data_IF_443547577223
#
_entry.id   IF_443547577223
#
_cell.length_a   1.000
_cell.length_b   1.000
_cell.length_c   1.000
_cell.angle_alpha   90.00
_cell.angle_beta   90.00
_cell.angle_gamma   90.00
#
_symmetry.space_group_name_H-M   'P 1'
#
loop_
_entity.id
_entity.type
_entity.pdbx_description
1 polymer ?
#
# COMPACT_ATOMS: atom_id res chain seq x y z
N UNK A 1 -41.58 -23.18 37.95
CA UNK A 1 -40.79 -22.30 37.03
C UNK A 1 -40.34 -23.51 36.08
N UNK A 2 -40.77 -24.01 34.33
CA UNK A 2 -40.12 -24.96 34.00
C UNK A 2 -39.01 -24.76 33.18
N UNK A 3 -38.13 -25.81 33.99
CA UNK A 3 -36.54 -25.54 33.45
C UNK A 3 -36.38 -25.69 31.93
N UNK A 4 -37.30 -25.41 30.68
CA UNK A 4 -37.69 -25.10 29.66
C UNK A 4 -37.23 -23.83 29.25
N UNK A 5 -38.72 -23.00 30.06
CA UNK A 5 -38.22 -21.41 30.19
C UNK A 5 -36.98 -20.76 30.86
N UNK A 6 -36.48 -21.30 32.10
CA UNK A 6 -35.61 -21.05 32.39
C UNK A 6 -34.36 -21.55 31.76
N UNK A 7 -33.96 -21.88 30.53
CA UNK A 7 -33.01 -22.13 30.01
C UNK A 7 -32.94 -21.37 28.63
N UNK A 8 -34.66 -21.56 28.40
CA UNK A 8 -34.92 -20.83 27.01
C UNK A 8 -35.18 -19.06 27.15
N UNK A 9 -35.51 -18.37 28.14
CA UNK A 9 -35.63 -17.04 28.07
C UNK A 9 -34.58 -16.54 29.08
N UNK A 10 -34.14 -17.24 30.60
CA UNK A 10 -33.54 -16.63 31.44
C UNK A 10 -32.24 -16.87 31.34
N UNK A 11 -31.44 -17.63 30.88
CA UNK A 11 -29.92 -17.73 30.33
C UNK A 11 -29.67 -16.84 29.34
N UNK A 12 -30.50 -16.66 28.13
CA UNK A 12 -30.13 -15.85 26.87
C UNK A 12 -30.05 -14.39 28.00
N UNK A 13 -31.39 -14.11 28.45
CA UNK A 13 -31.30 -12.46 29.39
C UNK A 13 -30.04 -12.51 30.76
N UNK A 14 -29.63 -13.18 31.51
CA UNK A 14 -28.66 -12.92 31.95
C UNK A 14 -27.20 -13.14 31.34
N UNK A 15 -27.21 -13.82 30.48
CA UNK A 15 -26.17 -13.38 29.29
C UNK A 15 -25.63 -11.93 28.93
N UNK A 16 -26.59 -11.76 28.04
CA UNK A 16 -27.36 -10.39 27.70
C UNK A 16 -26.52 -9.60 29.11
N UNK A 17 -27.20 -9.40 29.91
CA UNK A 17 -26.58 -8.14 31.18
C UNK A 17 -25.32 -8.40 31.45
N UNK A 18 -25.18 -9.92 31.73
CA UNK A 18 -23.57 -9.97 31.95
C UNK A 18 -22.74 -9.25 30.63
N UNK A 19 -23.26 -9.31 29.58
CA UNK A 19 -22.35 -8.44 28.54
C UNK A 19 -22.16 -7.19 28.34
N UNK A 20 -23.47 -6.55 29.01
CA UNK A 20 -24.24 -5.31 28.72
C UNK A 20 -22.90 -4.57 30.55
N UNK A 21 -23.25 -5.38 31.31
CA UNK A 21 -22.40 -5.12 32.34
C UNK A 21 -20.62 -5.12 32.37
N UNK A 22 -20.18 -5.86 31.59
CA UNK A 22 -18.80 -5.43 31.18
C UNK A 22 -18.59 -4.83 30.65
N UNK A 23 -19.27 -4.45 29.30
CA UNK A 23 -19.07 -3.33 28.23
C UNK A 23 -18.94 -2.03 28.92
N UNK A 24 -20.09 -2.00 29.92
CA UNK A 24 -20.10 -0.43 30.72
C UNK A 24 -18.90 0.09 31.33
N UNK A 25 -18.43 -1.32 32.18
CA UNK A 25 -17.27 -1.54 33.09
C UNK A 25 -15.93 -1.51 32.18
N UNK A 26 -15.37 -1.99 31.15
CA UNK A 26 -14.23 -1.87 30.30
C UNK A 26 -14.58 -0.41 29.68
N UNK A 27 -15.36 -0.02 29.02
CA UNK A 27 -15.72 1.42 28.36
C UNK A 27 -15.10 2.42 30.22
N UNK A 28 -15.70 2.49 31.04
CA UNK A 28 -15.31 3.39 32.25
C UNK A 28 -13.58 2.93 32.66
N UNK A 29 -13.41 2.18 32.99
CA UNK A 29 -11.79 2.00 33.02
C UNK A 29 -10.97 2.22 32.10
N UNK A 30 -11.39 2.08 30.67
CA UNK A 30 -10.57 2.84 29.73
C UNK A 30 -10.73 4.37 29.33
N UNK A 31 -11.92 4.87 29.65
CA UNK A 31 -12.19 6.07 29.86
C UNK A 31 -10.97 6.99 30.89
N UNK A 32 -10.96 5.87 32.42
CA UNK A 32 -10.16 6.65 33.14
C UNK A 32 -9.13 5.87 33.23
N UNK A 33 -8.00 5.16 32.32
CA UNK A 33 -6.77 4.72 31.57
C UNK A 33 -6.56 6.58 30.98
N UNK A 34 -7.37 6.65 30.13
CA UNK A 34 -7.17 7.97 29.29
C UNK A 34 -7.00 9.41 30.01
N UNK A 35 -7.66 9.51 31.05
CA UNK A 35 -7.93 10.59 31.72
C UNK A 35 -6.31 10.76 32.21
N UNK A 36 -5.60 10.10 32.41
CA UNK A 36 -4.18 10.74 32.55
C UNK A 36 -3.43 11.14 31.47
N UNK A 37 -4.07 10.86 29.84
CA UNK A 37 -3.27 11.03 28.67
C UNK A 37 -3.47 12.38 28.53
N UNK A 38 -3.14 13.47 29.35
CA UNK A 38 -3.90 15.24 28.78
C UNK A 38 -2.58 15.87 28.13
N UNK A 39 -1.52 14.78 27.76
CA UNK A 39 -0.44 15.32 27.18
C UNK A 39 -0.51 14.96 25.55
N UNK A 40 -1.28 14.00 25.08
CA UNK A 40 -1.67 13.83 23.73
C UNK A 40 -2.46 14.47 23.34
N UNK A 41 -2.29 15.57 21.94
CA UNK A 41 -3.34 15.85 21.21
C UNK A 41 -4.53 15.08 20.96
N UNK A 42 -5.86 15.10 21.39
CA UNK A 42 -6.69 14.81 20.88
C UNK A 42 -7.38 15.28 19.51
N UNK A 43 -6.48 13.53 18.87
CA UNK A 43 -7.09 14.00 17.08
C UNK A 43 -8.75 13.36 17.32
N UNK A 44 -9.14 14.76 17.54
CA UNK A 44 -11.20 14.51 17.25
C UNK A 44 -11.29 14.32 15.60
N UNK A 45 -10.67 14.99 14.94
CA UNK A 45 -10.95 14.18 13.68
C UNK A 45 -9.99 13.19 12.83
N UNK A 46 -9.91 12.19 12.24
CA UNK A 46 -9.23 11.38 11.49
C UNK A 46 -9.20 12.13 10.16
N UNK A 47 -8.70 13.40 9.68
CA UNK A 47 -8.40 13.51 8.71
C UNK A 47 -7.93 12.74 7.21
N UNK A 48 -8.60 11.64 6.83
CA UNK A 48 -8.92 10.73 6.25
C UNK A 48 -9.75 11.98 5.08
N UNK A 49 -9.01 12.06 3.70
CA UNK A 49 -9.24 12.96 2.40
C UNK A 49 -9.76 11.40 2.15
N UNK A 50 -10.81 11.64 1.92
CA UNK A 50 -11.94 10.77 0.86
C UNK A 50 -11.92 11.12 -0.53
N UNK A 51 -10.86 10.51 -1.18
CA UNK A 51 -10.69 10.83 -2.56
C UNK A 51 -11.74 10.06 -3.34
N UNK A 52 -12.82 11.11 -3.84
CA UNK A 52 -13.88 10.00 -4.33
C UNK A 52 -13.12 9.53 -6.04
N UNK A 53 -13.69 8.18 -6.01
CA UNK A 53 -13.23 7.09 -7.42
C UNK A 53 -14.52 6.10 -7.29
N UNK A 54 -15.30 6.44 -8.69
CA UNK A 54 -16.39 5.73 -8.82
C UNK A 54 -16.17 4.32 -9.34
N UNK A 55 -16.71 3.31 -8.59
CA UNK A 55 -17.15 2.16 -9.46
C UNK A 55 -16.31 0.97 -9.83
N UNK A 56 -15.96 -0.08 -9.82
CA UNK A 56 -17.07 -1.10 -9.65
C UNK A 56 -16.74 -2.37 -8.64
N UNK A 57 -17.89 -3.34 -8.35
CA UNK A 57 -18.26 -4.61 -8.02
C UNK A 57 -17.35 -5.25 -6.59
N UNK A 58 -17.95 -5.31 -5.40
CA UNK A 58 -18.33 -6.50 -5.04
C UNK A 58 -19.05 -6.30 -3.74
N UNK A 59 -20.29 -7.41 -3.64
CA UNK A 59 -21.23 -7.45 -2.82
C UNK A 59 -20.98 -6.90 -1.17
N UNK A 60 -21.41 -6.23 -0.71
CA UNK A 60 -22.05 -6.17 0.65
C UNK A 60 -22.74 -4.35 1.34
N UNK A 61 -23.32 -4.31 1.74
CA UNK A 61 -23.56 -2.72 2.35
C UNK A 61 -24.66 -1.69 1.78
N UNK A 62 -25.77 -2.29 1.54
CA UNK A 62 -26.76 -2.15 1.85
C UNK A 62 -27.32 -1.08 2.54
N UNK A 63 -27.47 0.68 1.71
CA UNK A 63 -27.50 1.85 3.21
C UNK A 63 -26.23 2.00 2.95
N UNK A 64 -25.73 3.32 1.77
CA UNK A 64 -25.27 4.57 1.59
C UNK A 64 -23.49 4.01 0.72
N UNK A 65 -23.80 3.06 -0.15
CA UNK A 65 -22.27 2.87 -1.03
C UNK A 65 -21.36 3.50 -1.47
N UNK A 66 -20.56 4.44 -0.07
CA UNK A 66 -19.58 4.78 -0.17
C UNK A 66 -18.60 3.41 0.01
N UNK A 67 -17.67 3.08 -0.56
CA UNK A 67 -16.53 2.41 0.22
C UNK A 67 -15.31 3.24 0.33
N UNK A 68 -14.48 2.96 1.74
CA UNK A 68 -13.52 3.63 2.52
C UNK A 68 -12.37 3.33 1.66
N UNK A 69 -11.15 3.74 1.33
CA UNK A 69 -10.18 3.84 0.76
C UNK A 69 -9.04 4.38 1.63
N UNK A 70 -8.78 2.70 2.20
CA UNK A 70 -7.08 3.75 3.04
C UNK A 70 -6.12 4.05 2.84
N UNK A 71 -5.44 5.35 2.10
CA UNK A 71 -3.93 5.18 2.02
C UNK A 71 -3.19 6.07 2.94
N UNK A 72 -1.65 5.54 3.12
CA UNK A 72 -0.68 6.39 3.88
C UNK A 72 -0.91 7.83 3.61
N UNK A 73 -1.42 8.64 4.19
CA UNK A 73 -0.41 10.39 4.58
C UNK A 73 0.47 10.61 5.91
N UNK A 74 2.12 9.76 5.40
CA UNK A 74 3.03 10.09 6.48
C UNK A 74 4.34 9.71 5.38
N UNK A 75 5.25 10.01 6.01
CA UNK A 75 7.09 9.66 5.24
C UNK A 75 6.86 7.93 4.42
N UNK A 76 7.58 7.41 3.76
CA UNK A 76 6.66 5.75 3.71
C UNK A 76 5.61 5.18 3.33
N UNK A 77 4.38 6.10 2.82
CA UNK A 77 3.07 6.14 2.59
C UNK A 77 2.52 4.89 2.91
N UNK A 78 1.59 4.07 2.15
CA UNK A 78 0.93 3.27 2.70
C UNK A 78 1.67 1.93 3.05
N UNK A 79 3.35 1.80 2.83
CA UNK A 79 3.87 1.03 3.42
C UNK A 79 4.38 1.49 5.04
N UNK A 80 3.98 2.61 5.41
CA UNK A 80 3.89 2.55 7.21
C UNK A 80 2.69 2.32 7.60
N UNK A 81 1.73 1.73 6.97
CA UNK A 81 0.48 1.40 7.74
C UNK A 81 -0.33 0.17 7.55
N UNK A 82 0.39 -0.43 6.07
CA UNK A 82 -0.36 -1.35 5.65
C UNK A 82 -0.42 -2.71 6.14
N UNK A 83 -0.85 -4.30 6.36
CA UNK A 83 -0.60 -5.31 6.47
C UNK A 83 0.44 -6.15 6.78
N UNK A 84 1.92 -5.18 6.14
CA UNK A 84 3.04 -5.74 6.59
C UNK A 84 3.75 -7.20 5.51
N UNK A 85 2.44 -7.27 4.84
CA UNK A 85 2.33 -8.84 4.35
C UNK A 85 3.65 -7.96 3.00
N UNK A 86 4.96 -9.00 2.79
CA UNK A 86 5.86 -8.84 1.78
C UNK A 86 5.02 -10.19 0.48
N UNK A 87 4.76 -9.57 -0.37
CA UNK A 87 4.73 -10.70 -1.68
C UNK A 87 4.82 -9.95 -2.65
N UNK A 88 5.59 -10.39 -3.89
CA UNK A 88 5.76 -10.44 -5.18
C UNK A 88 4.70 -10.13 -5.80
N UNK A 89 3.74 -10.82 -6.06
CA UNK A 89 2.51 -11.17 -7.25
C UNK A 89 3.60 -12.43 -8.12
N UNK A 90 2.56 -13.03 -9.22
CA UNK A 90 2.75 -13.83 -9.57
C UNK A 90 3.75 -13.56 -10.81
N UNK A 91 4.64 -14.79 -11.30
CA UNK A 91 5.20 -14.56 -12.88
C UNK A 91 4.88 -14.14 -13.65
N UNK A 92 3.53 -14.73 -13.90
CA UNK A 92 2.62 -14.53 -14.84
C UNK A 92 2.53 -12.98 -14.91
N UNK A 93 2.35 -12.39 -13.95
CA UNK A 93 1.44 -10.67 -13.95
C UNK A 93 2.36 -9.92 -14.71
N UNK A 94 4.22 -10.23 -14.66
CA UNK A 94 5.18 -9.74 -14.72
C UNK A 94 5.49 -9.53 -16.07
N UNK A 95 5.32 -11.16 -16.62
CA UNK A 95 5.17 -11.44 -18.12
C UNK A 95 3.84 -11.09 -19.23
N UNK A 96 2.90 -10.95 -18.44
CA UNK A 96 2.04 -10.59 -19.19
C UNK A 96 2.14 -8.69 -19.43
N UNK A 97 2.73 -8.30 -18.29
CA UNK A 97 3.00 -6.62 -18.28
C UNK A 97 3.97 -6.75 -19.19
N UNK A 98 5.11 -7.27 -19.43
CA UNK A 98 6.37 -7.15 -20.70
C UNK A 98 5.98 -7.70 -22.01
N UNK A 99 4.55 -8.08 -22.16
CA UNK A 99 4.31 -8.63 -23.25
C UNK A 99 3.29 -7.37 -23.69
N UNK A 100 2.39 -6.90 -22.60
CA UNK A 100 1.19 -5.80 -23.24
C UNK A 100 2.23 -4.29 -23.47
N UNK A 101 3.74 -4.07 -22.80
CA UNK A 101 4.43 -3.08 -23.08
C UNK A 101 5.18 -3.43 -24.44
N UNK A 102 5.64 -4.52 -24.67
CA UNK A 102 6.30 -5.13 -25.58
C UNK A 102 8.24 -4.33 -25.27
N UNK A 103 8.14 -4.56 -23.88
CA UNK A 103 9.45 -4.51 -22.89
C UNK A 103 10.07 -5.46 -22.03
N UNK A 104 10.71 -6.21 -22.64
CA UNK A 104 11.10 -7.76 -21.74
C UNK A 104 11.46 -7.14 -20.15
N UNK A 105 12.02 -6.00 -20.16
CA UNK A 105 12.41 -5.54 -18.89
C UNK A 105 11.45 -5.30 -18.15
N UNK A 106 10.36 -5.44 -18.10
CA UNK A 106 9.26 -5.96 -17.02
C UNK A 106 9.01 -7.56 -16.83
N UNK A 107 9.68 -8.44 -17.50
CA UNK A 107 9.31 -10.02 -17.26
C UNK A 107 9.30 -10.25 -16.07
N UNK A 108 8.97 -11.73 -15.42
CA UNK A 108 9.40 -11.97 -14.06
C UNK A 108 11.11 -11.74 -14.07
N UNK A 109 12.16 -12.58 -15.19
CA UNK A 109 13.13 -12.69 -14.76
C UNK A 109 14.58 -11.45 -14.50
N UNK A 110 13.81 -10.09 -14.95
CA UNK A 110 14.38 -8.96 -15.22
C UNK A 110 13.67 -7.94 -14.02
N UNK A 111 12.60 -8.50 -13.59
CA UNK A 111 11.75 -7.81 -12.46
C UNK A 111 12.61 -8.38 -11.02
N UNK A 112 12.71 -10.03 -10.89
CA UNK A 112 13.30 -10.53 -9.80
C UNK A 112 15.13 -9.77 -9.52
N UNK A 113 15.40 -9.64 -10.59
CA UNK A 113 16.96 -8.72 -10.14
C UNK A 113 16.39 -7.71 -9.18
N UNK A 114 15.94 -7.02 -9.55
CA UNK A 114 15.83 -5.57 -8.69
C UNK A 114 14.68 -6.10 -7.59
N UNK A 115 13.70 -6.87 -7.49
CA UNK A 115 13.25 -7.84 -6.14
C UNK A 115 14.62 -7.98 -4.83
N UNK A 116 15.78 -9.06 -5.52
CA UNK A 116 16.73 -9.33 -4.96
C UNK A 116 17.62 -8.24 -4.42
N UNK A 117 17.72 -7.07 -5.30
CA UNK A 117 18.19 -5.94 -4.94
C UNK A 117 17.84 -4.75 -4.17
N UNK A 118 16.64 -5.07 -4.17
CA UNK A 118 15.58 -4.32 -3.13
C UNK A 118 15.56 -4.99 -1.44
N UNK A 119 16.11 -6.26 -1.14
CA UNK A 119 15.76 -7.21 -0.05
C UNK A 119 16.82 -7.12 0.50
N UNK A 120 16.92 -7.69 2.35
CA UNK A 120 17.37 -8.69 2.63
C UNK A 120 16.89 -9.33 3.61
N UNK A 121 16.20 -10.70 2.90
CA UNK A 121 16.00 -11.66 3.09
C UNK A 121 16.10 -12.18 4.52
N UNK A 122 15.96 -12.87 5.33
CA UNK A 122 16.65 -13.34 6.51
C UNK A 122 15.73 -14.58 7.37
N UNK A 123 14.06 -14.86 6.78
CA UNK A 123 13.44 -15.57 7.44
C UNK A 123 13.74 -17.23 6.78
N UNK A 124 13.28 -18.28 7.49
CA UNK A 124 13.21 -19.05 7.49
C UNK A 124 12.50 -20.11 5.88
N UNK A 125 12.79 -20.29 5.14
CA UNK A 125 12.11 -20.84 3.49
C UNK A 125 11.71 -22.02 4.06
N UNK A 126 10.30 -22.34 3.47
CA UNK A 126 10.15 -24.19 3.29
C UNK A 126 11.04 -25.12 2.55
N UNK A 127 11.34 -24.61 1.84
CA UNK A 127 12.92 -25.23 1.07
C UNK A 127 14.23 -23.98 0.85
N UNK A 128 15.21 -24.41 1.69
CA UNK A 128 16.48 -23.43 1.80
C UNK A 128 17.42 -23.21 0.66
N UNK A 129 17.10 -24.47 -0.13
CA UNK A 129 17.81 -24.57 -1.64
C UNK A 129 17.61 -23.67 -2.35
N UNK A 130 16.28 -22.59 -2.57
CA UNK A 130 15.90 -21.87 -3.18
C UNK A 130 16.11 -20.73 -2.80
N UNK A 131 16.78 -20.37 -1.71
CA UNK A 131 17.10 -19.10 -1.23
C UNK A 131 17.73 -18.20 -1.83
N UNK A 132 18.82 -18.68 -2.19
CA UNK A 132 20.32 -17.70 -3.46
C UNK A 132 19.47 -17.90 -4.84
N UNK A 133 18.49 -18.72 -5.07
CA UNK A 133 17.63 -18.06 -6.73
C UNK A 133 17.06 -17.19 -6.30
N UNK A 134 15.98 -17.19 -5.28
CA UNK A 134 14.90 -16.21 -5.48
C UNK A 134 15.21 -15.33 -4.74
N UNK A 135 15.89 -14.95 -3.58
CA UNK A 135 16.34 -14.09 -2.90
C UNK A 135 17.48 -12.81 -2.60
N UNK A 136 17.64 -11.92 -2.00
CA UNK A 136 18.68 -11.00 -2.07
C UNK A 136 18.79 -11.02 -0.62
N UNK A 137 19.82 -10.78 -0.29
CA UNK A 137 20.65 -10.92 1.06
C UNK A 137 21.30 -9.29 1.87
N UNK A 138 21.11 -8.40 0.69
CA UNK A 138 21.90 -6.91 0.78
C UNK A 138 21.40 -6.03 0.32
N UNK A 139 19.95 -6.54 0.19
CA UNK A 139 19.34 -5.00 0.19
C UNK A 139 18.84 -3.97 1.32
N UNK A 140 18.28 -2.76 1.17
CA UNK A 140 17.63 -2.09 2.27
C UNK A 140 16.60 -2.54 3.22
N UNK A 141 16.01 -3.27 2.31
CA UNK A 141 14.75 -3.83 3.23
C UNK A 141 14.61 -4.80 3.66
N UNK A 142 14.45 -5.06 4.99
CA UNK A 142 14.92 -6.00 5.57
C UNK A 142 13.08 -7.36 5.00
N UNK A 143 13.21 -8.61 5.11
CA UNK A 143 12.49 -9.26 4.87
C UNK A 143 12.43 -10.80 5.62
N UNK A 144 11.70 -10.96 6.53
CA UNK A 144 11.32 -11.69 7.77
C UNK A 144 9.89 -12.91 7.40
N UNK A 145 9.66 -13.86 7.77
CA UNK A 145 8.52 -14.86 8.00
C UNK A 145 7.91 -14.74 8.96
N UNK A 146 6.80 -14.34 9.51
CA UNK A 146 6.03 -14.49 10.52
C UNK A 146 5.31 -15.91 10.61
N UNK A 147 5.75 -16.87 11.50
CA UNK A 147 6.02 -18.45 12.17
C UNK A 147 4.86 -18.36 13.27
N UNK A 148 3.22 -17.88 13.24
CA UNK A 148 2.66 -18.33 13.96
C UNK A 148 2.71 -19.66 14.94
N UNK A 149 2.82 -19.58 16.29
CA UNK A 149 2.60 -20.69 17.16
C UNK A 149 1.36 -21.65 16.69
N UNK A 150 0.24 -21.10 15.57
CA UNK A 150 -0.68 -21.75 15.68
C UNK A 150 -0.72 -22.36 14.25
N UNK A 151 0.23 -22.21 12.98
CA UNK A 151 0.90 -22.40 11.92
C UNK A 151 0.37 -24.22 11.62
N UNK A 152 1.05 -24.89 12.57
CA UNK A 152 1.46 -25.99 12.22
C UNK A 152 -0.34 -26.98 12.58
N UNK A 153 -0.99 -26.00 13.40
CA UNK A 153 -2.77 -26.78 12.83
C UNK A 153 -2.88 -26.37 11.40
N UNK A 154 -3.08 -25.64 10.99
CA UNK A 154 -3.38 -25.19 9.47
C UNK A 154 -2.64 -26.13 8.30
N UNK A 155 -1.79 -25.99 9.02
CA UNK A 155 -0.79 -27.07 7.70
C UNK A 155 -0.85 -28.68 8.47
N UNK A 156 -1.54 -28.91 9.14
CA UNK A 156 -1.95 -29.90 9.66
C UNK A 156 -3.44 -30.66 8.61
N UNK A 157 -4.32 -29.24 8.77
CA UNK A 157 -6.01 -28.94 8.25
C UNK A 157 -5.34 -29.12 6.68
N UNK A 158 -4.81 -28.16 6.06
CA UNK A 158 -4.68 -28.43 4.70
C UNK A 158 -4.07 -29.60 4.14
N UNK A 159 -3.20 -29.81 4.69
CA UNK A 159 -2.46 -31.30 4.65
C UNK A 159 -3.31 -32.41 4.50
N UNK A 160 -4.89 -32.82 5.46
CA UNK A 160 -5.34 -33.57 5.52
C UNK A 160 -6.73 -33.40 4.02
N UNK A 161 -6.73 -31.91 3.42
CA UNK A 161 -7.74 -31.59 2.15
C UNK A 161 -6.51 -31.77 1.00
N UNK A 162 -5.50 -32.46 1.38
CA UNK A 162 -3.65 -32.57 -0.20
C UNK A 162 -3.75 -31.12 -0.06
N UNK A 163 -3.40 -29.99 0.41
CA UNK A 163 -2.88 -29.11 -0.25
C UNK A 163 -0.94 -29.29 0.21
N UNK A 164 -0.30 -28.32 -0.24
CA UNK A 164 0.87 -28.22 0.18
C UNK A 164 1.32 -26.98 0.36
N UNK A 165 2.59 -27.16 0.84
CA UNK A 165 2.75 -25.70 1.67
C UNK A 165 4.07 -25.41 0.57
N UNK A 166 4.15 -23.92 0.09
CA UNK A 166 5.31 -23.55 -0.25
C UNK A 166 5.61 -22.33 -0.23
N UNK A 167 6.93 -21.65 -1.38
CA UNK A 167 6.92 -20.34 -0.36
C UNK A 167 6.60 -19.06 -1.95
N UNK A 168 5.98 -18.21 -1.15
CA UNK A 168 5.02 -17.48 -2.14
C UNK A 168 5.53 -16.67 -2.88
N UNK A 169 6.89 -16.85 -3.16
CA UNK A 169 7.94 -15.41 -3.35
C UNK A 169 9.12 -16.30 -4.05
N UNK A 170 9.23 -17.62 -4.01
CA UNK A 170 10.19 -18.57 -4.84
C UNK A 170 9.63 -19.26 -6.16
N UNK A 171 9.71 -20.67 -6.29
CA UNK A 171 9.08 -21.31 -7.18
C UNK A 171 7.59 -21.62 -6.75
N UNK A 172 6.91 -20.65 -7.19
CA UNK A 172 5.35 -20.19 -7.05
C UNK A 172 4.58 -21.40 -7.41
N UNK A 173 3.72 -22.44 -6.11
CA UNK A 173 2.46 -23.27 -6.74
C UNK A 173 1.23 -23.02 -5.97
N UNK A 174 0.22 -23.25 -5.86
CA UNK A 174 -0.83 -22.94 -5.51
C UNK A 174 -0.82 -24.36 -4.16
N UNK A 175 -0.42 -23.09 -3.28
CA UNK A 175 -0.14 -24.12 -1.89
C UNK A 175 -0.38 -22.59 -0.30
N UNK A 176 -0.51 -23.11 0.84
CA UNK A 176 -0.15 -22.88 2.17
C UNK A 176 1.20 -21.91 2.41
N UNK A 177 1.62 -21.08 3.24
CA UNK A 177 2.72 -20.95 3.68
C UNK A 177 2.24 -19.55 4.59
N UNK A 178 3.73 -19.68 5.28
CA UNK A 178 3.33 -18.42 6.41
C UNK A 178 4.11 -17.22 5.99
N UNK A 179 3.25 -16.43 6.13
CA UNK A 179 3.52 -15.03 6.08
C UNK A 179 4.71 -14.45 5.76
N UNK A 180 5.55 -14.14 4.88
CA UNK A 180 6.50 -12.80 4.62
C UNK A 180 6.45 -11.37 5.09
N UNK A 181 7.15 -10.84 5.63
CA UNK A 181 6.48 -9.49 6.37
C UNK A 181 8.35 -8.92 6.11
N UNK A 182 7.78 -7.50 6.30
CA UNK A 182 8.85 -6.09 6.51
C UNK A 182 9.34 -5.51 8.14
N UNK A 183 10.09 -6.62 8.38
CA UNK A 183 10.71 -6.20 9.73
C UNK A 183 11.51 -6.34 9.66
N UNK A 184 12.11 -5.73 11.05
CA UNK A 184 13.91 -5.43 11.81
C UNK A 184 13.21 -5.24 13.08
N UNK A 185 14.07 -6.53 13.58
CA UNK A 185 14.18 -6.11 15.53
C UNK A 185 12.75 -6.35 16.06
N UNK A 186 11.81 -6.73 15.69
CA UNK A 186 10.52 -7.03 15.71
C UNK A 186 9.90 -5.63 15.41
N UNK A 187 10.28 -4.35 14.51
CA UNK A 187 9.86 -3.55 14.31
C UNK A 187 9.47 -3.19 13.23
N UNK A 188 8.32 -2.62 12.50
CA UNK A 188 7.93 -2.81 11.22
C UNK A 188 8.87 -2.14 10.61
N UNK A 189 9.46 -2.39 9.28
CA UNK A 189 10.26 -1.87 7.94
C UNK A 189 9.78 -1.25 7.14
N UNK A 190 8.97 0.57 6.92
CA UNK A 190 8.59 0.96 6.15
C UNK A 190 9.27 1.14 4.56
N UNK A 191 8.96 1.49 4.14
CA UNK A 191 10.34 2.30 2.27
C UNK A 191 10.67 3.50 3.18
N UNK A 192 10.07 4.41 4.05
CA UNK A 192 10.98 5.40 4.70
C UNK A 192 12.20 4.81 5.69
N UNK A 193 11.83 3.62 6.17
CA UNK A 193 12.40 3.35 7.11
C UNK A 193 13.68 2.70 6.45
N UNK A 194 13.63 2.16 5.09
CA UNK A 194 14.72 1.18 4.92
C UNK A 194 15.40 2.27 3.36
N UNK A 195 14.90 2.93 2.66
CA UNK A 195 15.42 3.63 1.58
C UNK A 195 15.63 5.35 1.95
N UNK A 196 15.00 5.86 3.32
CA UNK A 196 15.00 7.15 3.04
C UNK A 196 15.76 7.58 4.31
N UNK A 197 15.03 7.36 5.35
CA UNK A 197 16.16 7.00 6.70
C UNK A 197 16.97 6.98 6.90
N UNK A 198 17.30 5.45 6.79
CA UNK A 198 18.90 4.98 7.26
C UNK A 198 20.00 6.09 5.70
N UNK A 199 20.66 6.49 6.11
CA UNK A 199 21.75 7.55 5.36
C UNK A 199 22.42 7.07 4.29
N UNK A 200 21.09 7.10 3.61
CA UNK A 200 21.79 7.00 2.06
C UNK A 200 22.87 7.93 1.65
N UNK A 201 23.85 7.31 -0.05
CA UNK A 201 24.98 8.33 0.29
C UNK A 201 24.55 9.55 -0.81
N UNK A 202 22.93 9.41 -0.48
CA UNK A 202 22.50 11.05 -1.23
C UNK A 202 21.79 12.05 -0.18
N UNK A 203 21.91 13.31 -0.23
CA UNK A 203 21.41 13.80 0.58
C UNK A 203 20.26 14.72 0.49
N UNK A 204 19.35 14.26 0.66
CA UNK A 204 17.68 14.65 0.01
C UNK A 204 17.48 15.66 0.90
N UNK A 205 16.49 16.36 0.46
CA UNK A 205 15.98 17.27 0.93
C UNK A 205 14.68 17.03 1.14
N UNK A 206 14.04 16.66 2.37
CA UNK A 206 12.76 15.82 2.78
C UNK A 206 11.69 17.38 3.14
N UNK A 207 10.81 17.88 2.07
CA UNK A 207 9.93 18.76 2.34
C UNK A 207 8.44 17.85 2.74
N UNK A 208 8.51 18.16 4.18
CA UNK A 208 7.43 17.82 4.70
C UNK A 208 6.03 18.81 4.76
N UNK A 209 5.07 17.82 5.04
CA UNK A 209 3.69 18.43 5.33
C UNK A 209 3.34 19.69 4.13
N UNK A 210 4.04 19.18 2.83
CA UNK A 210 4.29 19.71 1.73
C UNK A 210 3.01 18.75 -0.07
N UNK A 211 1.87 19.86 -0.11
CA UNK A 211 1.17 18.89 -1.41
C UNK A 211 1.62 19.82 -2.77
N UNK A 212 2.13 19.00 -3.66
CA UNK A 212 1.96 19.16 -4.63
C UNK A 212 0.57 19.44 -5.21
N UNK A 213 0.64 20.80 -6.08
CA UNK A 213 -0.36 21.13 -6.51
C UNK A 213 -0.98 20.96 -8.19
N UNK A 214 0.61 21.33 -8.88
CA UNK A 214 0.48 21.57 -10.13
C UNK A 214 1.93 20.86 -10.34
N UNK A 215 2.25 20.42 -11.32
CA UNK A 215 3.23 20.51 -12.60
C UNK A 215 3.06 21.63 -13.58
N UNK A 216 3.99 22.31 -13.32
CA UNK A 216 4.38 23.23 -14.70
C UNK A 216 5.06 22.86 -15.62
N UNK A 217 4.82 22.61 -16.95
CA UNK A 217 6.01 22.65 -18.14
C UNK A 217 6.12 23.71 -18.55
N UNK A 218 7.45 23.94 -18.85
CA UNK A 218 8.11 25.35 -19.31
C UNK A 218 8.92 24.38 -20.71
N UNK A 219 8.15 24.92 -21.99
CA UNK A 219 8.93 24.59 -23.33
C UNK A 219 8.57 23.35 -24.45
N UNK A 220 7.30 23.58 -24.15
CA UNK A 220 6.26 22.97 -25.70
C UNK A 220 5.50 23.53 -26.05
N UNK A 221 5.86 23.78 -27.41
CA UNK A 221 4.65 23.93 -28.70
C UNK A 221 3.93 22.67 -28.58
N UNK A 222 2.18 22.82 -28.48
CA UNK A 222 1.75 21.81 -28.43
C UNK A 222 1.13 21.38 -30.20
N UNK A 223 1.94 20.65 -30.51
CA UNK A 223 1.49 20.15 -31.81
C UNK A 223 0.64 19.40 -31.29
N UNK A 224 -0.58 19.47 -31.68
CA UNK A 224 -1.63 18.62 -32.01
C UNK A 224 -1.49 17.19 -32.62
N UNK A 225 -0.94 16.58 -32.37
CA UNK A 225 -0.65 15.17 -33.01
C UNK A 225 -1.70 14.34 -33.40
N UNK A 226 -2.87 14.35 -34.39
CA UNK A 226 -3.92 13.45 -34.89
C UNK A 226 -3.54 11.65 -34.73
N UNK A 227 -4.45 10.95 -33.90
CA UNK A 227 -3.93 9.73 -33.91
C UNK A 227 -3.19 8.87 -35.64
N UNK A 228 -2.26 8.13 -35.00
CA UNK A 228 -1.94 6.75 -34.95
C UNK A 228 -0.85 6.01 -35.25
N UNK A 229 0.21 6.88 -34.58
CA UNK A 229 1.40 6.59 -34.21
C UNK A 229 1.94 6.87 -33.12
N UNK A 230 2.65 6.06 -32.03
CA UNK A 230 3.05 5.97 -30.81
C UNK A 230 4.45 5.08 -30.43
N UNK A 231 5.37 5.65 -31.37
CA UNK A 231 5.90 5.23 -30.85
C UNK A 231 7.21 5.93 -29.87
N UNK A 232 7.13 5.54 -28.64
CA UNK A 232 7.88 6.03 -27.38
C UNK A 232 9.49 5.92 -27.65
N UNK A 233 9.60 5.92 -28.76
CA UNK A 233 11.28 6.31 -28.45
C UNK A 233 11.90 6.74 -29.01
N UNK A 234 11.32 8.53 -28.73
CA UNK A 234 12.04 9.76 -28.92
C UNK A 234 11.86 10.09 -27.25
N UNK A 235 13.38 10.40 -27.18
CA UNK A 235 13.81 11.65 -25.89
C UNK A 235 13.57 12.47 -25.91
N UNK A 236 12.40 13.03 -25.69
CA UNK A 236 11.84 14.85 -25.58
C UNK A 236 12.28 15.08 -24.02
N UNK A 237 13.09 16.13 -23.68
CA UNK A 237 13.97 16.72 -22.68
C UNK A 237 12.46 17.90 -22.06
N UNK A 238 11.66 17.13 -20.69
CA UNK A 238 10.55 17.98 -20.13
C UNK A 238 11.56 18.41 -18.89
N UNK A 239 11.08 19.74 -18.97
CA UNK A 239 11.61 20.74 -17.75
C UNK A 239 10.12 21.02 -17.00
N UNK A 240 10.21 20.36 -15.72
CA UNK A 240 8.82 20.40 -15.00
C UNK A 240 9.06 20.83 -13.33
N UNK A 241 8.58 21.91 -12.95
CA UNK A 241 8.36 22.71 -12.13
C UNK A 241 7.23 22.64 -11.49
N UNK A 242 7.33 22.40 -9.84
CA UNK A 242 5.83 22.15 -9.08
C UNK A 242 5.97 23.42 -8.15
N UNK A 243 4.71 23.88 -8.34
CA UNK A 243 3.86 24.63 -7.59
C UNK A 243 3.15 24.48 -5.86
N UNK A 244 2.95 25.15 -5.31
CA UNK A 244 2.04 25.19 -4.32
C UNK A 244 1.66 26.57 -3.88
N UNK A 245 0.16 25.60 -3.69
CA UNK A 245 -0.78 27.55 -3.41
C UNK A 245 0.11 28.09 -2.11
N UNK A 246 0.73 27.99 -1.56
CA UNK A 246 1.10 28.89 0.23
C UNK A 246 2.47 29.45 0.02
N UNK A 247 3.03 28.93 -1.01
CA UNK A 247 4.93 29.55 -1.15
C UNK A 247 5.43 28.11 -1.32
N UNK A 248 6.66 28.04 -1.46
CA UNK A 248 7.87 28.69 -3.22
C UNK A 248 7.52 27.12 -4.05
N UNK A 249 7.67 27.93 -5.40
CA UNK A 249 7.87 27.54 -6.75
C UNK A 249 9.15 26.66 -6.80
N UNK A 250 9.27 25.11 -6.83
CA UNK A 250 10.27 24.37 -6.90
C UNK A 250 10.56 24.12 -8.71
N UNK A 251 12.27 24.29 -8.92
CA UNK A 251 12.77 24.11 -10.32
C UNK A 251 13.54 22.99 -9.84
N UNK A 252 13.33 21.60 -10.56
CA UNK A 252 14.80 21.03 -10.97
C UNK A 252 15.45 21.42 -12.70
N UNK A 253 16.73 21.67 -11.91
CA UNK A 253 17.51 21.98 -13.13
C UNK A 253 18.42 20.65 -13.82
N UNK A 254 17.81 19.14 -13.20
CA UNK A 254 18.95 18.34 -13.82
C UNK A 254 17.40 16.84 -13.90
N UNK A 255 17.62 16.40 -14.28
CA UNK A 255 16.59 14.85 -15.12
C UNK A 255 16.50 14.83 -13.76
N UNK A 256 16.17 14.56 -12.77
CA UNK A 256 15.19 14.01 -11.44
C UNK A 256 13.74 13.92 -12.36
N UNK A 257 14.09 12.64 -12.74
CA UNK A 257 12.45 12.22 -13.00
C UNK A 257 11.73 12.44 -12.09
N UNK A 258 10.79 13.07 -12.22
CA UNK A 258 9.59 13.75 -11.09
C UNK A 258 8.76 12.61 -11.55
N UNK A 259 8.95 11.65 -10.35
CA UNK A 259 8.26 10.51 -10.12
C UNK A 259 6.85 11.01 -8.85
N UNK A 260 6.29 10.60 -9.65
CA UNK A 260 5.11 10.88 -8.89
C UNK A 260 4.47 9.75 -8.28
N UNK A 261 3.50 9.78 -7.09
CA UNK A 261 3.82 7.94 -6.67
C UNK A 261 2.46 8.05 -5.77
N UNK A 262 1.72 6.88 -6.01
CA UNK A 262 0.50 7.02 -5.40
C UNK A 262 -0.86 6.76 -6.59
N UNK A 263 -1.25 5.89 -7.01
CA UNK A 263 -2.40 5.44 -8.02
C UNK A 263 -3.53 7.03 -7.95
N UNK A 264 -3.93 6.71 -6.76
CA UNK A 264 -5.18 8.11 -6.96
C UNK A 264 -4.57 9.06 -7.53
N UNK A 265 -3.57 9.79 -6.39
CA UNK A 265 -3.29 11.45 -6.52
C UNK A 265 -2.37 12.07 -7.71
N UNK A 266 -1.78 11.05 -8.33
CA UNK A 266 -1.00 10.94 -9.65
C UNK A 266 -1.92 11.47 -10.60
N UNK A 267 -3.13 10.82 -10.73
CA UNK A 267 -4.02 11.19 -12.06
C UNK A 267 -4.44 12.34 -11.56
N UNK A 268 -4.90 12.49 -10.55
CA UNK A 268 -5.59 14.11 -10.19
C UNK A 268 -4.32 15.34 -10.32
N UNK A 269 -3.10 14.76 -9.64
CA UNK A 269 -2.23 16.29 -9.80
C UNK A 269 -1.82 16.33 -11.62
N UNK A 270 -2.04 14.89 -12.38
CA UNK A 270 -1.83 15.18 -13.87
C UNK A 270 -2.96 15.93 -13.73
N UNK A 271 -4.60 15.80 -13.77
CA UNK A 271 -5.08 16.37 -14.24
C UNK A 271 -5.06 17.80 -14.13
N UNK A 272 -5.11 18.40 -12.88
CA UNK A 272 -4.77 19.51 -12.80
C UNK A 272 -3.51 20.12 -13.05
N UNK A 273 -2.46 19.75 -14.01
CA UNK A 273 -1.33 19.96 -14.69
C UNK A 273 -2.12 19.95 -16.11
N UNK A 274 -3.08 19.91 -16.22
CA UNK A 274 -3.45 19.56 -17.90
C UNK A 274 -3.68 18.92 -18.61
N UNK A 275 -3.07 17.46 -17.40
CA UNK A 275 -2.42 16.39 -18.64
C UNK A 275 -3.56 15.06 -18.28
N UNK A 276 -4.38 14.90 -19.24
CA UNK A 276 -5.46 13.75 -19.40
C UNK A 276 -6.82 14.04 -20.03
N UNK A 277 -7.61 13.23 -20.22
CA UNK A 277 -8.41 13.38 -20.96
C UNK A 277 -9.39 14.41 -21.43
N UNK A 278 -9.50 14.80 -22.60
CA UNK A 278 -9.92 16.49 -22.83
C UNK A 278 -10.92 16.71 -22.05
N UNK A 279 -12.22 15.68 -22.27
CA UNK A 279 -13.65 16.17 -21.73
C UNK A 279 -13.73 15.89 -20.34
N UNK A 280 -12.24 15.66 -19.55
CA UNK A 280 -12.35 15.71 -18.05
C UNK A 280 -11.89 17.21 -17.51
N UNK A 281 -10.94 17.70 -18.47
CA UNK A 281 -10.13 18.97 -18.59
C UNK A 281 -11.07 20.06 -18.27
N UNK A 282 -12.07 19.92 -19.45
CA UNK A 282 -12.99 20.91 -19.57
C UNK A 282 -14.55 20.82 -18.49
N UNK A 283 -14.41 19.71 -18.19
CA UNK A 283 -15.79 19.66 -17.31
C UNK A 283 -14.79 20.27 -15.69
N UNK A 284 -13.49 20.32 -16.04
CA UNK A 284 -13.31 21.04 -14.41
C UNK A 284 -13.05 22.46 -14.49
N UNK A 285 -12.76 22.69 -16.08
CA UNK A 285 -12.38 24.39 -15.91
C UNK A 285 -14.01 25.03 -16.11
N UNK A 286 -15.00 24.20 -16.50
CA UNK A 286 -16.42 24.66 -16.31
C UNK A 286 -17.29 25.21 -14.51
N UNK A 287 -16.29 24.77 -13.65
CA UNK A 287 -16.93 25.03 -12.76
C UNK A 287 -16.30 25.80 -11.61
N UNK A 288 -15.15 26.48 -12.00
CA UNK A 288 -14.17 27.91 -11.91
C UNK A 288 -14.45 28.88 -12.22
#
# INVERSE_FOLDING_TARGET
MDLTTFVFAGLPVIIQQYADFYKKRDLEATLKELESDQGLPRIKEYDFIVEKLGNYHILLLYFTQIATVHAGRMLGGSGSHNSNVYNRGSPLDFDYWAKLLDDETWDYKHMLKHFKDSENFVGRLVNENQRYQYYGKFGPLRVDVDIPDFLHKWTMAASELGYNFSDPNAHQTPSFTAQSISIRNGIRESTYDAFVKKKTMWHPTIHRYSQADRVTLKGYQLQTLNSTDFDWRQQHRLRGCLQSSRNPTYSSRQEGSHRLRGGVRVSILLTKSGIGPQEVLQADQSKN
#
